data_IF_229308435347
#
_entry.id   IF_229308435347
#
_cell.length_a   1.000
_cell.length_b   1.000
_cell.length_c   1.000
_cell.angle_alpha   90.00
_cell.angle_beta   90.00
_cell.angle_gamma   90.00
#
_symmetry.space_group_name_H-M   'P 1'
#
loop_
_entity.id
_entity.type
_entity.pdbx_description
1 polymer ?
#
# COMPACT_ATOMS: atom_id res chain seq x y z
N UNK A 1 -8.93 -4.06 -20.74
CA UNK A 1 -8.51 -3.71 -19.73
C UNK A 1 -7.15 -4.49 -19.39
N UNK A 2 -6.26 -4.22 -18.53
CA UNK A 2 -4.78 -4.30 -17.92
C UNK A 2 -5.20 -5.74 -17.33
N UNK A 3 -4.42 -6.71 -17.62
CA UNK A 3 -4.15 -7.84 -16.94
C UNK A 3 -4.36 -7.65 -15.04
N UNK A 4 -3.26 -6.73 -15.22
CA UNK A 4 -2.84 -5.88 -13.75
C UNK A 4 -4.18 -5.99 -13.07
N UNK A 5 -5.08 -4.94 -13.44
CA UNK A 5 -6.40 -4.41 -13.17
C UNK A 5 -7.03 -5.63 -13.03
N UNK A 6 -7.56 -6.37 -13.80
CA UNK A 6 -8.40 -7.66 -13.66
C UNK A 6 -7.62 -8.40 -12.73
N UNK A 7 -6.62 -8.82 -12.42
CA UNK A 7 -5.61 -9.40 -11.05
C UNK A 7 -6.37 -8.66 -9.43
N UNK A 8 -6.22 -7.53 -9.97
CA UNK A 8 -6.47 -6.31 -8.49
C UNK A 8 -8.03 -6.72 -8.41
N UNK A 9 -9.19 -6.59 -9.40
CA UNK A 9 -10.04 -6.76 -9.50
C UNK A 9 -10.81 -8.13 -8.39
N UNK A 10 -10.05 -9.44 -8.86
CA UNK A 10 -9.88 -10.78 -8.34
C UNK A 10 -9.75 -11.03 -6.98
N UNK A 11 -8.63 -9.84 -6.48
CA UNK A 11 -7.70 -9.60 -5.07
C UNK A 11 -9.24 -8.87 -4.07
N UNK A 12 -9.75 -7.62 -4.61
CA UNK A 12 -10.63 -7.23 -3.91
C UNK A 12 -11.95 -7.68 -3.64
N UNK A 13 -12.40 -8.25 -4.62
CA UNK A 13 -14.17 -9.13 -4.90
C UNK A 13 -14.27 -9.24 -3.29
N UNK A 14 -13.38 -10.41 -2.78
CA UNK A 14 -13.87 -11.04 -1.71
C UNK A 14 -13.85 -10.24 -0.30
N UNK A 15 -12.78 -9.10 -0.44
CA UNK A 15 -12.73 -8.43 0.76
C UNK A 15 -13.85 -7.95 0.56
N UNK A 16 -14.30 -6.62 -0.65
CA UNK A 16 -15.34 -5.68 -0.61
C UNK A 16 -16.60 -6.51 -0.26
N UNK A 17 -16.84 -7.73 -0.80
CA UNK A 17 -18.37 -8.49 -0.27
C UNK A 17 -18.13 -8.66 1.29
N UNK A 18 -16.87 -9.11 2.18
CA UNK A 18 -16.77 -9.49 2.98
C UNK A 18 -17.31 -8.25 3.67
N UNK A 19 -17.41 -6.70 3.95
CA UNK A 19 -17.40 -5.46 3.58
C UNK A 19 -18.67 -4.98 3.59
N UNK A 20 -19.85 -5.69 2.47
CA UNK A 20 -20.69 -5.70 2.72
C UNK A 20 -22.00 -6.62 3.37
N UNK A 21 -21.55 -7.93 3.46
CA UNK A 21 -22.14 -8.48 4.45
C UNK A 21 -21.70 -8.62 5.95
N UNK A 22 -20.64 -7.86 6.45
CA UNK A 22 -20.78 -6.85 7.38
C UNK A 22 -21.90 -6.09 8.04
N UNK A 23 -22.67 -6.00 7.08
CA UNK A 23 -24.01 -5.64 7.36
C UNK A 23 -25.07 -6.09 8.00
N UNK A 24 -24.74 -7.36 7.41
CA UNK A 24 -26.13 -8.38 7.45
C UNK A 24 -25.93 -8.72 8.53
N UNK A 25 -24.45 -9.31 9.03
CA UNK A 25 -24.31 -10.14 10.05
C UNK A 25 -23.21 -9.82 10.88
N UNK A 26 -23.35 -8.66 11.42
CA UNK A 26 -21.72 -8.08 12.11
C UNK A 26 -21.03 -8.62 13.32
N UNK A 27 -22.18 -9.58 13.85
CA UNK A 27 -21.70 -10.48 15.29
C UNK A 27 -21.35 -11.51 14.52
N UNK A 28 -21.60 -12.47 13.12
CA UNK A 28 -21.06 -13.78 12.89
C UNK A 28 -19.92 -14.29 13.06
N UNK A 29 -19.41 -15.61 13.84
CA UNK A 29 -18.87 -15.91 13.87
C UNK A 29 -17.40 -16.15 12.53
N UNK A 30 -17.52 -15.66 11.36
CA UNK A 30 -17.54 -15.76 10.06
C UNK A 30 -16.83 -14.19 9.57
N UNK A 31 -17.51 -13.33 10.17
CA UNK A 31 -17.13 -11.53 10.09
C UNK A 31 -16.19 -11.48 10.82
N UNK A 32 -16.47 -12.10 11.96
CA UNK A 32 -15.26 -11.43 13.24
C UNK A 32 -14.00 -12.19 12.86
N UNK A 33 -13.71 -13.42 12.08
CA UNK A 33 -12.76 -14.51 11.66
C UNK A 33 -12.24 -12.97 10.66
N UNK A 34 -13.11 -12.72 9.73
CA UNK A 34 -13.00 -11.97 8.54
C UNK A 34 -12.16 -10.62 9.01
N UNK A 35 -12.42 -10.21 9.64
CA UNK A 35 -11.70 -8.45 10.84
C UNK A 35 -10.37 -8.99 11.46
N UNK A 36 -9.95 -10.74 12.22
CA UNK A 36 -8.87 -10.89 12.49
C UNK A 36 -7.90 -10.92 11.49
N UNK A 37 -8.13 -11.25 10.68
CA UNK A 37 -7.38 -11.14 8.89
C UNK A 37 -7.24 -10.28 8.74
N UNK A 38 -7.08 -8.98 8.80
CA UNK A 38 -6.66 -7.59 8.09
C UNK A 38 -4.98 -7.53 7.70
N UNK A 39 -4.30 -7.75 8.92
CA UNK A 39 -2.41 -7.82 8.63
C UNK A 39 -2.41 -8.90 9.88
N UNK A 40 -1.28 -9.48 9.19
CA UNK A 40 -0.72 -10.51 10.07
C UNK A 40 0.91 -10.18 10.14
N UNK A 41 1.83 -9.65 10.84
CA UNK A 41 3.01 -9.34 10.83
C UNK A 41 4.02 -10.72 11.43
N UNK A 42 5.11 -10.92 10.55
CA UNK A 42 6.05 -12.37 10.56
C UNK A 42 7.14 -12.35 10.63
N UNK A 43 8.46 -11.83 11.88
CA UNK A 43 9.52 -11.70 11.83
C UNK A 43 10.18 -12.19 11.31
N UNK A 44 11.45 -11.67 10.63
CA UNK A 44 12.02 -12.75 9.93
C UNK A 44 13.22 -13.56 10.75
N UNK A 45 13.25 -14.77 9.76
CA UNK A 45 14.66 -15.72 10.42
C UNK A 45 15.29 -15.96 9.52
N UNK A 46 16.68 -16.50 10.11
CA UNK A 46 17.92 -16.56 9.14
C UNK A 46 17.43 -16.26 7.68
N UNK A 47 18.12 -15.15 6.78
CA UNK A 47 17.44 -15.68 4.98
C UNK A 47 16.17 -15.01 4.54
N UNK A 48 15.29 -14.66 5.68
CA UNK A 48 14.05 -13.90 4.98
C UNK A 48 13.84 -12.71 5.60
N UNK A 49 13.57 -12.15 4.45
CA UNK A 49 13.26 -10.20 5.45
C UNK A 49 11.54 -10.52 6.39
N UNK A 50 11.50 -9.44 7.38
CA UNK A 50 10.15 -9.26 8.00
C UNK A 50 9.18 -9.20 6.86
N UNK A 51 7.70 -9.64 6.66
CA UNK A 51 6.76 -9.66 5.81
C UNK A 51 5.48 -9.47 7.00
N UNK A 52 4.82 -8.83 6.25
CA UNK A 52 3.42 -8.54 6.20
C UNK A 52 2.08 -9.89 5.60
N UNK A 53 1.17 -10.30 6.13
CA UNK A 53 -0.01 -11.13 5.42
C UNK A 53 -1.14 -10.54 5.93
N UNK A 54 -2.25 -11.37 4.74
CA UNK A 54 -3.30 -10.67 5.61
C UNK A 54 -4.02 -9.99 4.67
N UNK A 55 -5.47 -9.91 4.26
CA UNK A 55 -5.87 -9.37 3.06
C UNK A 55 -6.22 -7.61 2.71
N UNK A 56 -5.31 -7.32 3.48
CA UNK A 56 -5.02 -5.93 3.33
C UNK A 56 -3.74 -5.87 2.23
N UNK A 57 -3.30 -6.74 1.77
CA UNK A 57 -2.41 -6.63 0.76
C UNK A 57 -2.79 -6.39 -0.41
N UNK A 58 -4.42 -7.17 -0.64
CA UNK A 58 -4.63 -6.55 -1.76
C UNK A 58 -5.02 -4.86 -2.20
N UNK A 59 -4.74 -4.30 -1.08
CA UNK A 59 -5.15 -2.47 -1.31
C UNK A 59 -3.46 -2.10 -1.57
N UNK A 60 -2.32 -2.86 -1.11
CA UNK A 60 -0.90 -3.04 -1.68
C UNK A 60 -0.33 -3.70 -2.89
N UNK A 61 -0.94 -3.33 -3.35
CA UNK A 61 -0.87 -4.50 -4.67
C UNK A 61 0.41 -3.87 -5.87
N UNK A 62 0.44 -2.87 -6.12
CA UNK A 62 1.17 -2.00 -6.71
C UNK A 62 2.49 -1.06 -5.94
N UNK A 63 3.65 -0.86 -6.21
CA UNK A 63 4.55 -0.14 -5.48
C UNK A 63 4.27 0.74 -5.77
N UNK A 64 5.46 1.64 -5.17
CA UNK A 64 5.36 3.36 -5.40
C UNK A 64 5.89 3.96 -7.01
N UNK A 65 5.93 2.84 -7.68
CA UNK A 65 6.67 2.78 -9.07
C UNK A 65 5.11 2.65 -10.11
N UNK A 66 4.19 1.97 -9.18
CA UNK A 66 2.97 1.45 -9.94
C UNK A 66 3.21 -0.45 -10.39
N UNK A 67 4.52 -0.85 -10.19
CA UNK A 67 4.72 -2.30 -10.19
C UNK A 67 3.84 -3.10 -9.60
N UNK A 68 3.46 -3.97 -10.22
CA UNK A 68 2.65 -5.00 -9.60
C UNK A 68 3.67 -6.00 -8.52
N UNK A 69 3.22 -5.85 -7.73
CA UNK A 69 4.00 -6.71 -6.79
C UNK A 69 3.25 -7.88 -6.11
N UNK A 70 2.14 -8.11 -6.50
CA UNK A 70 0.86 -9.34 -6.45
C UNK A 70 1.59 -10.38 -7.03
N UNK A 71 1.13 -11.90 -6.46
CA UNK A 71 1.53 -12.81 -7.22
C UNK A 71 1.74 -13.03 -8.49
N UNK A 72 2.77 -13.43 -9.46
CA UNK A 72 3.09 -13.58 -10.36
C UNK A 72 1.69 -14.63 -11.62
N UNK A 73 0.90 -13.69 -12.14
CA UNK A 73 -0.33 -14.57 -12.34
C UNK A 73 -0.11 -15.17 -13.99
N UNK A 74 1.32 -15.02 -13.98
CA UNK A 74 1.38 -15.34 -15.65
C UNK A 74 0.62 -16.40 -16.26
N UNK A 75 -0.27 -15.94 -16.91
CA UNK A 75 -0.67 -17.25 -17.95
C UNK A 75 -1.78 -18.28 -17.22
N UNK A 76 -2.48 -18.70 -16.67
CA UNK A 76 -3.14 -19.27 -15.67
C UNK A 76 -4.77 -19.17 -16.06
N UNK A 77 -5.50 -20.17 -16.51
CA UNK A 77 -6.84 -20.27 -16.45
C UNK A 77 -7.28 -20.22 -15.28
N UNK A 78 -8.03 -20.73 -14.75
CA UNK A 78 -9.00 -20.36 -14.09
C UNK A 78 -8.37 -21.94 -12.63
N UNK A 79 -8.42 -23.45 -13.43
CA UNK A 79 -8.02 -24.06 -12.73
C UNK A 79 -6.58 -24.17 -12.15
N UNK A 80 -5.74 -23.82 -12.80
CA UNK A 80 -4.22 -23.91 -12.71
C UNK A 80 -4.15 -22.69 -11.65
N UNK A 81 -4.94 -22.05 -11.73
CA UNK A 81 -4.83 -20.75 -10.46
C UNK A 81 -4.80 -21.32 -9.11
N UNK A 82 -5.86 -22.52 -8.73
CA UNK A 82 -6.32 -23.04 -7.90
C UNK A 82 -5.19 -24.46 -7.52
N UNK A 83 -4.46 -25.00 -8.53
CA UNK A 83 -3.11 -26.14 -8.37
C UNK A 83 -2.13 -25.06 -7.66
N UNK A 84 -1.42 -23.69 -8.46
CA UNK A 84 -0.28 -23.40 -8.07
C UNK A 84 -0.46 -22.68 -6.53
N UNK A 85 -1.81 -22.46 -6.20
CA UNK A 85 -1.96 -22.10 -4.93
C UNK A 85 -1.67 -23.65 -3.93
N UNK A 86 -2.21 -24.59 -4.41
CA UNK A 86 -1.87 -25.76 -3.59
C UNK A 86 -0.77 -26.21 -3.36
N UNK A 87 0.21 -25.86 -4.61
CA UNK A 87 1.76 -26.01 -4.20
C UNK A 87 2.63 -25.00 -3.37
N UNK A 88 1.91 -23.58 -3.41
CA UNK A 88 2.67 -22.67 -2.52
C UNK A 88 2.33 -22.60 -1.02
N UNK A 89 1.25 -23.70 -0.67
CA UNK A 89 0.97 -24.02 1.02
C UNK A 89 2.25 -24.29 1.69
N UNK A 90 3.62 -23.97 1.34
CA UNK A 90 4.64 -23.87 1.68
C UNK A 90 5.02 -22.33 2.11
N UNK A 91 4.07 -21.90 1.99
CA UNK A 91 4.36 -20.54 2.50
C UNK A 91 3.24 -20.00 3.07
N UNK A 92 3.39 -19.05 4.59
CA UNK A 92 1.96 -18.69 4.89
C UNK A 92 1.39 -17.43 4.12
N UNK A 93 0.75 -17.79 3.13
CA UNK A 93 -0.20 -16.70 2.46
C UNK A 93 -1.77 -16.94 3.18
N UNK A 94 -2.15 -16.00 3.29
CA UNK A 94 -3.69 -16.22 3.41
C UNK A 94 -4.55 -16.10 2.24
N UNK A 95 -5.42 -17.21 2.60
CA UNK A 95 -6.28 -17.76 1.60
C UNK A 95 -7.81 -17.06 1.91
N UNK A 96 -8.20 -15.87 1.48
CA UNK A 96 -10.03 -15.67 1.44
C UNK A 96 -10.94 -15.74 0.66
N UNK A 97 -11.65 -16.56 1.03
CA UNK A 97 -12.80 -17.20 -0.14
C UNK A 97 -12.01 -17.90 -1.17
N UNK A 98 -11.12 -18.46 -0.95
CA UNK A 98 -10.55 -19.66 -2.27
C UNK A 98 -9.24 -18.50 -2.67
N UNK A 99 -9.00 -16.94 -2.59
CA UNK A 99 -8.71 -15.86 -2.95
C UNK A 99 -7.02 -15.95 -2.33
N UNK A 100 -5.67 -16.39 -2.88
CA UNK A 100 -4.58 -15.77 -2.49
C UNK A 100 -3.75 -14.87 -2.30
N UNK A 101 -3.69 -14.28 -0.77
CA UNK A 101 -2.76 -12.96 -0.86
C UNK A 101 -1.64 -12.81 -0.41
N UNK A 102 -0.88 -12.04 -1.37
CA UNK A 102 0.43 -11.84 -1.45
C UNK A 102 0.99 -11.34 -0.33
N UNK A 103 2.44 -12.10 0.35
CA UNK A 103 3.37 -11.71 1.14
C UNK A 103 3.67 -9.79 0.53
N UNK A 104 3.55 -9.23 1.69
CA UNK A 104 3.99 -7.87 1.44
C UNK A 104 5.60 -7.97 2.17
N UNK A 105 6.43 -7.30 2.01
CA UNK A 105 7.95 -6.77 2.78
C UNK A 105 7.61 -5.09 2.63
N UNK A 106 8.40 -5.25 4.14
CA UNK A 106 8.21 -3.49 4.93
C UNK A 106 8.48 -2.53 3.39
N UNK A 107 9.71 -2.80 2.69
CA UNK A 107 10.07 -2.04 1.60
C UNK A 107 9.09 -1.62 0.18
N UNK A 108 8.06 -2.93 0.29
CA UNK A 108 7.15 -2.57 -0.73
C UNK A 108 6.23 -1.90 -0.73
N UNK A 109 5.58 -0.85 0.58
CA UNK A 109 4.56 -0.32 0.96
C UNK A 109 4.72 0.25 0.40
N UNK A 110 3.46 1.04 -0.56
CA UNK A 110 3.81 2.25 -0.96
C UNK A 110 3.42 3.68 0.45
N UNK A 111 4.12 4.75 -0.26
CA UNK A 111 3.76 5.90 0.31
C UNK A 111 2.40 6.57 0.17
N UNK A 112 1.58 6.53 1.23
CA UNK A 112 0.25 7.22 1.51
C UNK A 112 0.43 8.60 0.73
N UNK A 113 1.55 9.32 0.33
CA UNK A 113 1.27 10.55 -0.32
C UNK A 113 2.32 10.61 -1.93
N UNK A 114 2.22 11.29 -2.37
CA UNK A 114 2.55 11.66 -3.87
C UNK A 114 3.30 13.59 -3.51
N UNK A 115 4.65 13.85 -3.87
CA UNK A 115 5.46 14.45 -4.12
C UNK A 115 5.38 15.30 -5.63
N UNK A 116 5.91 16.08 -5.55
CA UNK A 116 6.36 16.81 -7.26
C UNK A 116 6.98 18.24 -7.03
N UNK A 117 7.78 18.59 -8.02
CA UNK A 117 8.26 19.39 -7.88
C UNK A 117 7.65 20.67 -8.62
N UNK A 118 7.55 21.90 -7.85
CA UNK A 118 6.30 23.33 -8.70
C UNK A 118 7.64 24.73 -8.88
N UNK A 119 7.47 25.26 -9.55
CA UNK A 119 8.06 25.95 -10.12
C UNK A 119 7.03 27.33 -9.37
N UNK A 120 7.25 27.83 -8.53
CA UNK A 120 6.06 29.06 -8.16
C UNK A 120 6.72 30.51 -8.72
N UNK A 121 5.64 31.04 -9.65
CA UNK A 121 5.88 32.45 -9.74
C UNK A 121 5.10 33.38 -9.49
N UNK A 122 5.48 34.19 -8.49
CA UNK A 122 4.63 35.68 -7.72
C UNK A 122 5.26 36.42 -7.66
N UNK A 123 4.40 37.50 -8.05
CA UNK A 123 5.11 38.77 -9.06
C UNK A 123 6.17 39.02 -10.13
N UNK A 124 6.58 37.87 -10.40
CA UNK A 124 7.88 37.89 -11.13
C UNK A 124 8.90 37.07 -10.36
N UNK A 125 8.94 36.80 -9.08
CA UNK A 125 10.08 36.10 -8.79
C UNK A 125 9.98 34.59 -8.68
N UNK A 126 10.63 33.82 -8.66
CA UNK A 126 10.79 32.63 -8.94
C UNK A 126 11.24 31.82 -7.78
N UNK A 127 10.23 30.70 -7.39
CA UNK A 127 10.36 30.22 -6.21
C UNK A 127 10.71 28.43 -6.55
N UNK A 128 11.70 28.41 -6.09
CA UNK A 128 11.81 26.74 -6.42
C UNK A 128 11.21 26.06 -5.29
N UNK A 129 10.14 25.31 -5.07
CA UNK A 129 9.41 24.57 -4.50
C UNK A 129 9.11 23.19 -4.68
N UNK A 130 8.52 22.36 -3.31
CA UNK A 130 8.10 21.26 -3.40
C UNK A 130 6.31 20.81 -3.25
N UNK A 131 5.72 20.53 -3.87
CA UNK A 131 4.39 20.22 -3.75
C UNK A 131 4.22 18.45 -2.92
N UNK A 132 3.24 18.59 -1.80
CA UNK A 132 3.08 17.14 -1.13
C UNK A 132 1.67 17.16 -1.45
N UNK A 133 0.93 16.23 -1.28
CA UNK A 133 -0.82 15.71 -1.32
C UNK A 133 -0.73 14.18 -0.82
N UNK A 134 -1.51 14.03 0.00
CA UNK A 134 -1.68 12.93 0.66
C UNK A 134 -2.41 12.56 1.91
N UNK A 135 -2.36 11.45 2.56
CA UNK A 135 -2.58 11.19 3.90
C UNK A 135 -1.85 11.89 4.88
N UNK A 136 -1.77 12.61 5.41
CA UNK A 136 -0.89 13.56 5.86
C UNK A 136 -0.82 13.38 8.08
N UNK A 137 -2.16 13.22 7.97
CA UNK A 137 -2.18 13.13 9.56
C UNK A 137 -3.61 12.34 9.92
N UNK A 138 -3.08 11.53 11.27
CA UNK A 138 -4.81 11.19 11.90
C UNK A 138 -5.25 12.21 12.56
N UNK A 139 -6.25 12.25 11.93
CA UNK A 139 -7.76 12.99 13.21
C UNK A 139 -8.10 12.31 14.19
N UNK A 140 -8.26 12.53 15.55
CA UNK A 140 -8.96 11.86 16.80
C UNK A 140 -10.25 12.97 16.46
N UNK A 141 -11.61 12.17 16.07
CA UNK A 141 -12.95 12.63 16.74
C UNK A 141 -13.44 11.75 17.52
N UNK A 142 -14.67 12.38 17.95
CA UNK A 142 -15.83 12.35 19.24
C UNK A 142 -16.97 11.36 18.38
N UNK A 143 -17.31 10.48 18.74
CA UNK A 143 -18.35 9.68 18.09
C UNK A 143 -19.99 9.93 17.97
N UNK A 144 -19.49 10.86 19.27
CA UNK A 144 -20.80 11.40 20.51
C UNK A 144 -21.42 9.68 20.77
N UNK A 145 -21.37 8.59 20.88
CA UNK A 145 -22.30 8.04 21.01
C UNK A 145 -21.64 6.79 22.04
N UNK A 146 -22.87 7.03 23.19
CA UNK A 146 -22.67 6.36 23.98
C UNK A 146 -22.34 5.00 24.21
N UNK A 147 -22.49 4.34 22.98
CA UNK A 147 -22.90 2.93 22.84
C UNK A 147 -21.21 2.56 22.59
N UNK A 148 -20.27 3.56 21.84
CA UNK A 148 -19.30 3.15 21.08
C UNK A 148 -18.27 3.01 22.07
N UNK A 149 -17.85 4.49 23.10
CA UNK A 149 -17.47 4.82 24.42
C UNK A 149 -18.14 5.56 25.52
N UNK A 150 -18.19 5.41 26.36
CA UNK A 150 -18.84 6.08 27.73
C UNK A 150 -19.25 7.95 27.24
N UNK A 151 -17.91 8.22 27.04
CA UNK A 151 -17.57 9.69 26.99
C UNK A 151 -18.20 9.96 25.52
N UNK A 152 -17.69 9.48 24.43
CA UNK A 152 -18.12 9.33 23.38
C UNK A 152 -17.46 10.57 22.66
N UNK A 153 -16.50 10.26 23.65
CA UNK A 153 -15.44 11.91 22.91
C UNK A 153 -13.77 10.84 22.38
N UNK A 154 -12.88 11.94 22.06
CA UNK A 154 -11.75 11.31 21.22
C UNK A 154 -11.99 9.69 20.86
N UNK A 155 -12.66 9.17 20.28
CA UNK A 155 -13.09 7.70 20.75
C UNK A 155 -12.87 6.89 18.55
N UNK A 156 -13.06 7.85 18.19
CA UNK A 156 -12.95 7.50 16.93
C UNK A 156 -11.39 8.35 16.34
N UNK A 157 -10.91 7.71 15.21
CA UNK A 157 -9.72 8.35 14.09
C UNK A 157 -10.38 7.75 12.87
N UNK A 158 -9.88 8.99 12.08
CA UNK A 158 -9.77 8.80 10.72
C UNK A 158 -8.83 9.59 9.68
N UNK A 159 -8.35 8.81 8.45
CA UNK A 159 -7.40 9.85 8.27
C UNK A 159 -7.67 11.27 7.81
N UNK A 160 -6.53 12.10 7.71
CA UNK A 160 -6.65 13.40 7.17
C UNK A 160 -5.90 13.48 6.13
N UNK A 161 -6.40 13.43 5.32
CA UNK A 161 -6.20 14.48 3.36
C UNK A 161 -5.64 15.45 3.53
N UNK A 162 -4.84 15.77 2.90
CA UNK A 162 -3.89 17.23 3.02
C UNK A 162 -3.07 17.72 1.70
N UNK A 163 -2.68 18.51 1.75
CA UNK A 163 -1.56 18.94 1.21
C UNK A 163 -0.65 19.82 1.28
N UNK A 164 0.44 20.41 1.25
CA UNK A 164 1.58 21.75 1.41
C UNK A 164 2.49 21.93 0.29
N UNK A 165 2.44 23.85 0.09
CA UNK A 165 3.58 23.29 -0.73
C UNK A 165 4.59 24.66 0.32
N UNK A 166 5.93 24.00 -0.11
CA UNK A 166 7.04 24.89 0.34
C UNK A 166 8.09 25.01 -0.17
N UNK A 167 8.73 26.23 0.10
CA UNK A 167 10.02 26.52 -0.66
C UNK A 167 11.22 25.62 -0.57
N UNK A 168 11.74 25.11 -1.54
CA UNK A 168 12.79 24.22 -1.10
C UNK A 168 13.85 25.21 -0.49
N UNK A 169 14.63 24.81 0.70
CA UNK A 169 15.51 25.30 1.30
C UNK A 169 16.78 25.23 0.48
N UNK A 170 18.11 25.90 0.07
CA UNK A 170 19.18 25.81 -1.30
C UNK A 170 19.67 24.72 -0.88
N UNK A 171 20.25 24.64 0.57
CA UNK A 171 20.46 22.75 0.80
C UNK A 171 20.31 21.26 0.58
N UNK A 172 18.55 21.47 0.11
CA UNK A 172 17.74 20.65 -0.14
C UNK A 172 17.85 20.48 -1.40
N UNK A 173 17.88 21.28 -2.00
CA UNK A 173 18.17 21.48 -4.04
C UNK A 173 19.11 20.54 -4.41
N UNK A 174 20.58 21.39 -3.58
CA UNK A 174 21.81 20.77 -3.89
C UNK A 174 21.86 19.15 -3.45
N UNK A 175 21.51 18.59 -2.31
CA UNK A 175 21.39 17.23 -1.65
C UNK A 175 20.73 16.40 -2.72
N UNK A 176 19.57 17.11 -3.58
CA UNK A 176 18.49 16.10 -4.62
C UNK A 176 19.08 16.18 -5.68
N UNK A 177 19.79 17.28 -6.05
CA UNK A 177 20.70 17.18 -7.53
C UNK A 177 21.63 16.16 -7.12
N UNK A 178 22.74 15.79 -6.23
CA UNK A 178 23.67 15.47 -5.85
C UNK A 178 22.89 13.53 -5.75
N UNK A 179 21.65 13.55 -5.41
CA UNK A 179 20.70 12.25 -5.51
C UNK A 179 20.59 11.79 -6.76
N UNK A 180 20.04 12.78 -7.64
CA UNK A 180 19.60 12.26 -8.90
C UNK A 180 21.07 12.09 -9.77
N UNK A 181 21.87 12.78 -9.35
CA UNK A 181 23.25 12.40 -10.49
C UNK A 181 23.89 10.79 -10.00
N UNK A 182 23.83 10.68 -8.64
CA UNK A 182 24.03 9.35 -8.32
C UNK A 182 23.25 7.83 -8.70
N UNK A 183 22.02 8.38 -9.08
CA UNK A 183 21.01 7.45 -9.49
C UNK A 183 21.23 7.08 -11.07
N UNK A 184 21.17 7.82 -11.62
CA UNK A 184 21.74 8.47 -12.94
C UNK A 184 23.02 7.47 -13.54
N UNK A 185 24.16 8.07 -12.56
CA UNK A 185 25.49 7.32 -12.86
C UNK A 185 25.25 5.86 -12.19
N UNK A 186 24.76 5.33 -11.25
CA UNK A 186 24.53 4.11 -11.07
C UNK A 186 23.56 3.44 -12.35
N UNK A 187 22.61 3.58 -12.33
CA UNK A 187 22.29 3.38 -13.99
C UNK A 187 22.57 3.31 -15.32
N UNK A 188 23.52 3.74 -15.38
CA UNK A 188 24.55 3.81 -16.61
C UNK A 188 25.46 2.81 -16.29
N UNK A 189 26.07 2.87 -15.19
CA UNK A 189 27.14 1.62 -15.09
C UNK A 189 26.38 0.36 -15.08
N UNK A 190 25.46 0.06 -14.73
CA UNK A 190 24.66 -1.16 -14.96
C UNK A 190 24.65 -1.45 -16.64
N UNK A 191 23.98 -0.33 -16.97
CA UNK A 191 23.89 -0.47 -19.11
C UNK A 191 25.51 -0.51 -19.51
N UNK A 192 26.15 -0.17 -18.63
CA UNK A 192 27.68 -0.35 -19.25
C UNK A 192 28.42 -1.50 -19.13
N UNK A 193 28.11 -2.26 -18.35
CA UNK A 193 28.20 -3.41 -17.79
C UNK A 193 27.98 -4.77 -19.11
N UNK A 194 28.88 -4.65 -20.00
CA UNK A 194 28.63 -5.74 -21.09
C UNK A 194 29.40 -7.23 -19.98
N UNK A 195 28.99 -8.22 -20.49
CA UNK A 195 29.33 -9.26 -20.10
C UNK A 195 30.29 -9.71 -21.38
#
# INVERSE_FOLDING_TARGET
MDWRTTAWYHLLFPVITRFVAAFDTPDSPENIDFWQRVAHYTPGGSGRGDHYSGWISAFTVFNKQGQWMGNQLTHLNSQQFWIIHETRYMQKELILDGTPYHLLYPKGIPPGHAEVDVLLIDNGERFDCAMVAGNIATLVTSSKNPFISPAGADDTVRPLAGWWLFIKDEWNVQARAKAAYSQQDNFERLRGGRY
#
